data_IF_068111545954
#
_entry.id   IF_068111545954
#
_cell.length_a   1.000
_cell.length_b   1.000
_cell.length_c   1.000
_cell.angle_alpha   90.00
_cell.angle_beta   90.00
_cell.angle_gamma   90.00
#
_symmetry.space_group_name_H-M   'P 1'
#
loop_
_entity.id
_entity.type
_entity.pdbx_description
1 polymer ?
#
# COMPACT_ATOMS: atom_id res chain seq x y z
N UNK A 1 6.45 -10.56 -1.07
CA UNK A 1 5.42 -11.69 -0.98
C UNK A 1 4.52 -11.62 0.46
N UNK A 2 3.70 -10.99 0.81
CA UNK A 2 3.08 -11.32 2.09
C UNK A 2 2.63 -13.04 2.84
N UNK A 3 3.81 -13.21 3.42
CA UNK A 3 3.84 -14.64 3.69
C UNK A 3 2.80 -15.01 4.58
N UNK A 4 2.19 -14.31 5.62
CA UNK A 4 1.57 -14.28 6.13
C UNK A 4 -0.49 -14.68 5.55
N UNK A 5 -0.77 -13.48 4.55
CA UNK A 5 -1.42 -13.54 3.49
C UNK A 5 -1.54 -15.12 2.73
N UNK A 6 -0.40 -15.48 2.36
CA UNK A 6 -0.24 -16.56 1.54
C UNK A 6 -0.61 -18.00 2.24
N UNK A 7 -0.26 -18.07 3.52
CA UNK A 7 -0.43 -19.43 4.33
C UNK A 7 -1.97 -18.86 4.91
N UNK A 8 -2.00 -18.25 4.99
CA UNK A 8 -3.60 -17.94 5.28
C UNK A 8 -4.63 -18.02 4.02
N UNK A 9 -4.62 -18.16 2.85
CA UNK A 9 -4.89 -18.28 1.93
C UNK A 9 -5.13 -20.23 1.60
N UNK A 10 -3.98 -20.87 2.32
CA UNK A 10 -3.64 -22.20 2.16
C UNK A 10 -4.69 -22.66 3.36
N UNK A 11 -5.12 -22.42 4.09
CA UNK A 11 -6.36 -22.57 4.92
C UNK A 11 -7.88 -22.10 5.31
N UNK A 12 -7.83 -20.97 4.18
CA UNK A 12 -9.14 -20.37 4.18
C UNK A 12 -10.44 -21.27 3.66
N UNK A 13 -10.17 -21.96 3.10
CA UNK A 13 -11.37 -22.94 3.06
C UNK A 13 -11.57 -24.19 3.70
N UNK A 14 -10.96 -24.19 4.66
CA UNK A 14 -10.97 -25.06 6.38
C UNK A 14 -12.23 -24.20 7.17
N UNK A 15 -12.66 -22.80 6.72
CA UNK A 15 -13.50 -21.87 7.45
C UNK A 15 -12.63 -20.65 8.56
N UNK A 16 -13.98 -19.59 8.80
CA UNK A 16 -13.43 -18.44 9.51
C UNK A 16 -12.30 -18.70 10.68
N UNK A 17 -13.06 -19.74 11.43
CA UNK A 17 -12.18 -20.43 12.77
C UNK A 17 -10.72 -20.70 12.36
N UNK A 18 -10.61 -21.42 11.90
CA UNK A 18 -9.14 -21.81 11.12
C UNK A 18 -8.30 -20.58 10.48
N UNK A 19 -8.93 -19.95 9.89
CA UNK A 19 -7.90 -18.73 9.62
C UNK A 19 -7.57 -17.69 10.45
N UNK A 20 -8.14 -17.78 11.53
CA UNK A 20 -8.03 -17.33 12.94
C UNK A 20 -7.46 -17.69 13.51
N UNK A 21 -7.10 -19.08 13.60
CA UNK A 21 -6.30 -19.45 14.67
C UNK A 21 -5.36 -19.96 13.87
N UNK A 22 -4.88 -19.61 12.39
CA UNK A 22 -3.97 -19.56 11.25
C UNK A 22 -3.01 -17.94 12.15
N UNK A 23 -3.88 -17.04 11.97
CA UNK A 23 -2.72 -15.73 12.06
C UNK A 23 -2.76 -15.56 13.91
N UNK A 24 -3.13 -16.37 14.83
CA UNK A 24 -3.00 -15.94 15.88
C UNK A 24 -1.47 -16.61 16.56
N UNK A 25 -1.40 -18.37 15.85
CA UNK A 25 -0.26 -18.70 15.32
C UNK A 25 1.12 -18.16 14.83
N UNK A 26 0.58 -17.45 13.94
CA UNK A 26 1.33 -16.53 12.99
C UNK A 26 2.10 -15.47 14.20
N UNK A 27 1.43 -14.77 14.39
CA UNK A 27 1.46 -13.45 15.28
C UNK A 27 2.60 -14.14 16.20
N UNK A 28 1.69 -15.30 17.13
CA UNK A 28 3.11 -15.66 18.03
C UNK A 28 4.52 -16.21 17.80
N UNK A 29 4.49 -16.68 16.53
CA UNK A 29 5.66 -17.26 15.97
C UNK A 29 6.27 -15.90 15.44
N UNK A 30 6.03 -14.85 15.19
CA UNK A 30 6.72 -14.01 14.68
C UNK A 30 7.28 -13.17 15.55
N UNK A 31 6.31 -12.60 16.66
CA UNK A 31 6.95 -12.32 17.99
C UNK A 31 7.83 -12.57 19.03
N UNK A 32 7.93 -14.63 18.86
CA UNK A 32 8.64 -15.18 19.63
C UNK A 32 10.05 -15.11 18.86
N UNK A 33 9.67 -14.97 17.61
CA UNK A 33 11.30 -14.48 16.80
C UNK A 33 11.82 -13.71 16.70
N UNK A 34 10.71 -12.32 17.01
CA UNK A 34 11.11 -11.49 16.96
C UNK A 34 12.43 -11.02 18.63
N UNK A 35 11.94 -11.56 19.60
CA UNK A 35 12.41 -11.85 20.88
C UNK A 35 13.66 -12.45 20.82
N UNK A 36 13.95 -13.50 20.13
CA UNK A 36 15.22 -14.50 19.74
C UNK A 36 15.65 -13.66 19.09
N UNK A 37 15.69 -13.00 17.81
CA UNK A 37 16.21 -11.92 17.17
C UNK A 37 16.99 -10.80 18.16
N UNK A 38 16.06 -9.61 18.44
CA UNK A 38 17.13 -9.24 19.57
C UNK A 38 17.20 -9.24 20.94
N UNK A 39 17.23 -10.67 21.18
CA UNK A 39 17.89 -11.17 22.61
C UNK A 39 19.36 -12.66 22.44
N UNK A 40 18.55 -13.42 21.46
CA UNK A 40 19.92 -14.43 21.36
C UNK A 40 21.06 -13.75 20.48
N UNK A 41 20.15 -13.45 19.39
CA UNK A 41 21.43 -13.18 18.00
C UNK A 41 22.15 -12.13 17.93
N UNK A 42 21.42 -10.83 18.79
CA UNK A 42 21.92 -9.82 18.86
C UNK A 42 22.98 -9.61 20.13
N UNK A 43 22.76 -10.90 21.31
CA UNK A 43 24.16 -11.37 21.85
C UNK A 43 25.36 -12.19 21.49
N UNK A 44 24.92 -12.79 20.58
CA UNK A 44 26.09 -13.49 19.73
C UNK A 44 26.86 -12.44 18.50
N UNK A 45 26.02 -11.80 18.19
CA UNK A 45 26.42 -10.77 17.87
C UNK A 45 27.59 -9.67 18.10
N UNK A 46 27.42 -9.16 19.77
CA UNK A 46 27.98 -8.14 20.72
C UNK A 46 29.41 -8.58 21.53
N UNK A 47 28.81 -10.55 21.75
CA UNK A 47 29.89 -11.03 22.61
C UNK A 47 30.48 -12.32 21.87
N UNK A 48 30.30 -12.70 20.92
CA UNK A 48 30.73 -13.64 20.21
C UNK A 48 32.01 -13.36 18.89
N UNK A 49 31.08 -12.84 17.82
CA UNK A 49 31.60 -12.76 16.68
C UNK A 49 30.34 -12.23 15.55
N UNK A 50 30.56 -11.36 14.65
CA UNK A 50 29.58 -10.64 13.48
C UNK A 50 29.31 -11.93 12.87
N UNK A 51 29.75 -12.46 12.45
CA UNK A 51 29.95 -13.41 11.04
C UNK A 51 28.68 -14.42 11.53
N UNK A 52 29.04 -15.06 12.80
CA UNK A 52 28.11 -15.73 13.55
C UNK A 52 26.32 -15.99 13.92
N UNK A 53 26.31 -14.29 14.31
CA UNK A 53 25.55 -13.30 14.06
C UNK A 53 24.67 -13.19 12.52
N UNK A 54 25.31 -13.52 11.53
CA UNK A 54 25.06 -13.28 9.99
C UNK A 54 25.13 -14.72 9.63
N UNK A 55 25.57 -15.73 10.05
CA UNK A 55 25.41 -17.11 9.47
C UNK A 55 23.93 -17.69 10.22
N UNK A 56 23.99 -17.31 11.66
CA UNK A 56 22.32 -17.93 12.21
C UNK A 56 21.57 -17.69 10.99
N UNK A 57 20.93 -16.43 11.07
CA UNK A 57 19.86 -16.22 10.33
C UNK A 57 19.96 -16.67 8.88
N UNK A 58 21.12 -16.52 8.44
CA UNK A 58 21.22 -17.12 6.88
C UNK A 58 20.74 -18.60 7.01
N UNK A 59 21.60 -19.44 7.68
CA UNK A 59 21.26 -20.58 7.45
C UNK A 59 19.32 -21.51 8.00
N UNK A 60 19.25 -20.32 8.17
CA UNK A 60 17.70 -20.68 8.90
C UNK A 60 16.70 -19.95 8.00
N UNK A 61 17.41 -19.07 7.15
CA UNK A 61 16.61 -18.49 6.00
C UNK A 61 16.43 -19.57 4.81
N UNK A 62 17.37 -20.10 4.53
CA UNK A 62 17.95 -21.58 3.32
C UNK A 62 17.10 -22.42 4.17
N UNK A 63 16.97 -23.14 5.00
CA UNK A 63 16.47 -24.11 5.37
C UNK A 63 14.63 -23.73 5.35
N UNK A 64 14.35 -22.59 5.66
CA UNK A 64 12.92 -21.89 5.43
C UNK A 64 12.42 -22.37 3.48
N UNK A 65 13.57 -21.85 3.27
CA UNK A 65 13.22 -21.69 1.46
C UNK A 65 13.24 -23.27 1.47
N UNK A 66 14.15 -23.47 1.54
CA UNK A 66 14.12 -25.39 1.16
C UNK A 66 12.84 -25.94 1.16
N UNK A 67 12.19 -25.84 2.65
CA UNK A 67 10.95 -26.10 3.08
C UNK A 67 10.06 -25.62 1.83
N UNK A 68 9.80 -24.26 2.05
CA UNK A 68 8.90 -23.61 1.19
C UNK A 68 8.60 -24.49 -0.47
N UNK A 69 10.06 -24.40 -0.71
CA UNK A 69 10.16 -25.34 -2.08
C UNK A 69 9.60 -26.67 -2.06
N UNK A 70 10.05 -27.33 -0.97
CA UNK A 70 9.92 -28.96 -1.31
C UNK A 70 8.06 -29.32 -0.84
N UNK A 71 7.52 -27.93 -0.51
CA UNK A 71 5.98 -27.42 0.23
C UNK A 71 5.02 -27.50 -1.10
N UNK A 72 5.90 -26.78 -1.78
CA UNK A 72 5.05 -26.39 -3.25
C UNK A 72 4.32 -27.58 -3.81
N UNK A 73 4.06 -28.51 -3.87
CA UNK A 73 3.44 -29.49 -4.47
C UNK A 73 1.69 -29.57 -3.38
N UNK A 74 1.95 -29.15 -2.83
CA UNK A 74 0.69 -28.92 -1.45
C UNK A 74 0.43 -27.40 -1.71
N UNK A 75 0.72 -26.56 -2.21
CA UNK A 75 0.46 -25.58 -1.84
C UNK A 75 -0.95 -25.57 -2.86
N UNK A 76 -1.86 -24.28 -2.29
CA UNK A 76 -3.36 -23.94 -2.68
C UNK A 76 -3.15 -22.68 -3.97
N UNK A 77 -2.67 -22.84 -5.21
CA UNK A 77 -2.46 -20.97 -6.49
C UNK A 77 -4.02 -20.65 -6.35
N UNK A 78 -3.99 -19.08 -5.31
CA UNK A 78 -5.11 -18.87 -5.72
C UNK A 78 -4.76 -17.69 -7.36
N UNK A 79 -5.57 -17.78 -8.00
CA UNK A 79 -5.79 -16.42 -9.15
C UNK A 79 -5.41 -15.25 -9.00
N UNK A 80 -4.85 -14.45 -10.22
CA UNK A 80 -4.07 -13.20 -9.85
C UNK A 80 -5.21 -12.09 -9.61
N UNK A 81 -5.51 -11.00 -8.39
CA UNK A 81 -6.08 -9.99 -8.35
C UNK A 81 -5.90 -9.16 -9.20
N UNK A 82 -6.93 -8.49 -9.81
CA UNK A 82 -6.37 -7.35 -10.91
C UNK A 82 -6.65 -6.26 -9.55
N UNK A 83 -5.14 -5.65 -9.43
CA UNK A 83 -5.26 -4.20 -8.92
C UNK A 83 -5.50 -2.78 -9.35
N UNK A 84 -6.38 -2.12 -8.84
CA UNK A 84 -6.63 -0.79 -9.06
C UNK A 84 -5.13 0.21 -9.55
N UNK A 85 -3.89 -0.24 -8.62
CA UNK A 85 -2.95 0.57 -8.69
C UNK A 85 -2.44 0.52 -10.24
N UNK A 86 -2.24 -0.69 -10.70
CA UNK A 86 -1.92 -1.01 -12.63
C UNK A 86 -2.88 -0.30 -12.81
N UNK A 87 -3.97 0.10 -12.40
CA UNK A 87 -4.90 1.26 -13.60
C UNK A 87 -4.81 2.76 -13.60
N UNK A 88 -4.10 2.92 -12.16
CA UNK A 88 -4.01 3.86 -11.75
C UNK A 88 -3.18 5.43 -12.97
N UNK A 89 -2.32 4.75 -13.87
CA UNK A 89 -1.21 5.48 -14.26
C UNK A 89 -2.11 5.09 -15.78
N UNK A 90 -2.46 4.23 -16.30
CA UNK A 90 -3.32 4.27 -17.34
C UNK A 90 -4.25 5.30 -17.74
N UNK A 91 -5.35 5.12 -16.10
CA UNK A 91 -6.28 6.16 -17.01
C UNK A 91 -5.87 8.26 -16.31
N UNK A 92 -5.03 8.19 -15.74
CA UNK A 92 -3.84 9.48 -15.52
C UNK A 92 -3.73 9.87 -16.89
N UNK A 93 -3.08 9.06 -17.53
CA UNK A 93 -2.58 9.06 -18.98
C UNK A 93 -3.56 9.58 -19.56
N UNK A 94 -4.72 8.81 -19.67
CA UNK A 94 -5.76 8.96 -20.31
C UNK A 94 -6.76 9.96 -20.67
N UNK A 95 -6.48 10.81 -19.04
CA UNK A 95 -7.38 11.96 -18.50
C UNK A 95 -6.36 12.95 -19.11
N UNK A 96 -5.03 12.74 -19.07
CA UNK A 96 -4.10 14.10 -19.67
C UNK A 96 -4.53 13.92 -21.52
N UNK A 97 -4.69 12.60 -21.93
CA UNK A 97 -4.72 12.99 -23.52
C UNK A 97 -5.96 13.27 -23.86
N UNK A 98 -7.17 13.10 -23.01
CA UNK A 98 -8.55 13.15 -23.49
C UNK A 98 -8.71 15.14 -23.27
N UNK A 99 -8.33 15.17 -21.92
CA UNK A 99 -8.58 16.75 -22.12
C UNK A 99 -7.54 17.33 -23.26
N UNK A 100 -6.55 17.26 -23.05
CA UNK A 100 -5.59 18.06 -24.63
C UNK A 100 -6.41 18.09 -25.49
N UNK A 101 -7.01 16.90 -26.02
CA UNK A 101 -7.80 16.72 -27.35
C UNK A 101 -9.21 17.80 -27.29
N UNK A 102 -10.06 17.30 -26.18
CA UNK A 102 -11.12 18.66 -26.35
C UNK A 102 -10.94 19.88 -25.63
N UNK A 103 -9.22 20.23 -24.80
CA UNK A 103 -9.27 21.93 -25.36
C UNK A 103 -8.69 22.26 -27.00
N UNK A 104 -8.33 21.09 -27.75
CA UNK A 104 -8.49 21.37 -29.17
C UNK A 104 -9.41 21.67 -30.58
N UNK A 105 -10.49 20.80 -29.86
CA UNK A 105 -12.02 21.14 -30.61
C UNK A 105 -12.75 22.45 -30.06
N UNK A 106 -12.44 22.85 -28.56
CA UNK A 106 -13.38 23.55 -28.37
C UNK A 106 -12.27 24.74 -28.99
N UNK A 107 -11.27 24.98 -29.18
CA UNK A 107 -10.70 26.47 -30.09
C UNK A 107 -10.76 26.26 -31.58
N UNK A 108 -11.92 25.19 -31.83
CA UNK A 108 -11.80 25.61 -33.17
C UNK A 108 -13.41 25.26 -33.55
N UNK A 109 -14.20 25.75 -33.19
CA UNK A 109 -15.54 26.13 -32.93
C UNK A 109 -15.76 27.88 -33.36
N UNK A 110 -15.25 28.63 -34.30
CA UNK A 110 -15.93 29.96 -34.23
C UNK A 110 -17.56 30.38 -33.98
N UNK A 111 -17.45 31.47 -32.99
CA UNK A 111 -18.87 31.78 -32.25
C UNK A 111 -19.71 32.26 -33.75
N UNK A 112 -20.66 31.59 -33.98
CA UNK A 112 -21.68 31.75 -34.92
C UNK A 112 -22.86 32.59 -33.47
N UNK A 113 -22.70 33.42 -33.56
CA UNK A 113 -23.89 34.60 -33.04
C UNK A 113 -24.60 34.81 -33.86
N UNK A 114 -25.55 34.23 -34.31
CA UNK A 114 -27.37 34.56 -35.20
C UNK A 114 -28.14 35.40 -34.04
N UNK A 115 -27.86 36.15 -34.29
CA UNK A 115 -29.65 36.85 -33.43
C UNK A 115 -30.79 36.30 -34.26
N UNK A 116 -31.80 35.63 -33.52
CA UNK A 116 -32.87 35.77 -33.91
C UNK A 116 -33.69 35.29 -32.77
N UNK A 117 -34.62 36.17 -32.33
CA UNK A 117 -35.93 36.57 -31.32
C UNK A 117 -37.12 36.09 -31.90
N UNK A 118 -38.03 35.31 -30.84
CA UNK A 118 -39.17 34.98 -30.93
C UNK A 118 -39.14 33.14 -31.00
N UNK A 119 -39.66 32.55 -29.75
CA UNK A 119 -40.64 31.66 -29.90
C UNK A 119 -40.74 30.98 -28.46
N UNK A 120 -42.14 31.50 -27.90
CA UNK A 120 -42.42 30.79 -26.20
C UNK A 120 -43.09 29.42 -26.40
N UNK A 121 -42.53 28.60 -25.94
CA UNK A 121 -43.39 27.17 -25.53
C UNK A 121 -43.27 26.19 -26.85
N UNK A 122 -42.69 25.15 -26.77
CA UNK A 122 -43.00 23.29 -26.38
C UNK A 122 -42.33 22.97 -25.58
N UNK A 123 -42.49 22.74 -24.50
CA UNK A 123 -42.50 21.21 -23.92
C UNK A 123 -40.89 20.64 -24.38
N UNK A 124 -39.88 20.41 -23.14
CA UNK A 124 -40.35 19.30 -22.03
C UNK A 124 -39.78 18.27 -22.37
N UNK A 125 -38.49 17.61 -22.22
CA UNK A 125 -37.66 16.62 -22.10
C UNK A 125 -36.77 16.13 -23.08
N UNK A 126 -35.50 17.10 -22.62
CA UNK A 126 -34.18 16.37 -22.82
C UNK A 126 -33.36 16.94 -22.29
N UNK A 127 -32.82 16.35 -21.04
CA UNK A 127 -31.64 16.34 -20.23
C UNK A 127 -30.40 17.53 -20.15
N UNK A 128 -31.12 18.93 -19.92
CA UNK A 128 -30.26 19.86 -18.97
C UNK A 128 -30.13 19.66 -18.02
N UNK A 129 -29.76 18.00 -17.47
CA UNK A 129 -29.33 18.14 -15.71
C UNK A 129 -28.35 17.76 -16.42
N UNK A 130 -27.51 18.54 -16.92
CA UNK A 130 -25.67 18.50 -16.11
C UNK A 130 -25.81 19.33 -15.06
N UNK A 131 -26.19 18.67 -13.58
CA UNK A 131 -25.42 19.16 -13.07
C UNK A 131 -23.92 19.56 -12.67
N UNK A 132 -24.25 21.01 -11.96
CA UNK A 132 -22.47 21.62 -11.91
C UNK A 132 -21.91 20.93 -11.45
N UNK A 133 -21.28 20.07 -11.68
CA UNK A 133 -20.53 19.32 -10.45
C UNK A 133 -18.91 19.82 -11.66
N UNK A 134 -18.21 20.22 -10.50
CA UNK A 134 -16.99 20.92 -11.07
C UNK A 134 -15.95 19.39 -11.66
N UNK A 135 -16.42 19.22 -12.75
CA UNK A 135 -15.07 18.40 -13.73
C UNK A 135 -13.85 18.48 -13.18
N UNK A 136 -13.35 17.43 -12.53
CA UNK A 136 -12.52 17.11 -12.14
C UNK A 136 -11.31 16.79 -13.32
N UNK A 137 -9.80 16.86 -13.18
CA UNK A 137 -9.17 16.56 -14.51
C UNK A 137 -9.44 14.97 -14.65
N UNK A 138 -9.89 14.12 -13.88
CA UNK A 138 -9.48 12.64 -13.85
C UNK A 138 -10.98 11.99 -14.75
N UNK A 139 -11.82 13.31 -14.30
CA UNK A 139 -13.45 12.84 -15.41
C UNK A 139 -12.96 12.95 -16.61
N UNK A 140 -12.26 13.25 -17.33
CA UNK A 140 -11.74 13.52 -19.09
C UNK A 140 -11.66 12.00 -19.09
N UNK A 141 -11.39 10.86 -18.31
CA UNK A 141 -10.61 9.52 -18.31
C UNK A 141 -12.13 8.64 -18.40
N UNK A 142 -13.45 8.93 -18.33
CA UNK A 142 -14.69 8.54 -18.26
C UNK A 142 -15.16 8.00 -19.80
N UNK A 143 -15.41 6.82 -19.53
CA UNK A 143 -16.30 6.55 -21.22
C UNK A 143 -17.33 7.57 -21.23
N UNK A 144 -18.62 7.50 -20.17
CA UNK A 144 -19.27 8.93 -20.61
C UNK A 144 -18.77 10.25 -20.99
N UNK A 145 -17.76 10.62 -21.01
CA UNK A 145 -17.10 11.58 -21.51
C UNK A 145 -15.90 11.63 -22.23
N UNK A 146 -16.51 10.50 -23.43
CA UNK A 146 -15.33 10.22 -24.03
C UNK A 146 -13.83 9.79 -23.69
N UNK A 147 -13.53 9.36 -22.81
CA UNK A 147 -12.65 8.66 -22.85
C UNK A 147 -12.83 6.93 -22.44
N UNK A 148 -12.16 6.56 -22.11
CA UNK A 148 -11.62 4.74 -22.47
C UNK A 148 -12.15 4.11 -21.57
N UNK A 149 -12.09 5.06 -20.58
CA UNK A 149 -12.06 3.49 -18.95
C UNK A 149 -13.92 4.03 -18.06
N UNK A 150 -14.22 2.60 -17.83
CA UNK A 150 -15.26 2.59 -17.18
C UNK A 150 -15.56 3.67 -15.81
N UNK A 151 -16.76 4.09 -15.84
CA UNK A 151 -16.60 5.08 -14.32
C UNK A 151 -16.14 4.35 -13.23
N UNK A 152 -17.21 3.37 -12.95
CA UNK A 152 -15.86 2.83 -11.32
C UNK A 152 -15.05 2.99 -11.64
N UNK A 153 -14.66 2.57 -12.32
CA UNK A 153 -12.32 2.96 -12.05
C UNK A 153 -12.03 4.20 -11.87
N UNK A 154 -12.90 5.08 -12.57
CA UNK A 154 -12.30 6.40 -12.84
C UNK A 154 -12.72 6.37 -11.41
N UNK A 155 -13.70 6.43 -10.57
CA UNK A 155 -14.17 6.49 -8.89
C UNK A 155 -13.06 6.07 -8.09
N UNK A 156 -12.85 4.98 -8.28
CA UNK A 156 -11.52 4.36 -7.32
C UNK A 156 -10.57 5.08 -7.39
N UNK A 157 -10.12 5.35 -8.81
CA UNK A 157 -8.57 6.12 -8.88
C UNK A 157 -8.49 7.24 -8.36
N UNK A 158 -10.10 7.96 -8.14
CA UNK A 158 -9.70 9.50 -7.49
C UNK A 158 -9.82 9.05 -6.26
N UNK A 159 -10.11 8.13 -5.54
CA UNK A 159 -10.19 7.80 -4.24
C UNK A 159 -8.81 7.46 -3.41
N UNK A 160 -7.93 6.93 -4.58
CA UNK A 160 -6.82 6.92 -4.58
C UNK A 160 -5.97 8.53 -3.71
N UNK A 161 -6.60 9.25 -4.44
CA UNK A 161 -5.95 10.76 -3.93
C UNK A 161 -6.09 10.83 -2.13
N UNK A 162 -6.91 10.25 -1.89
CA UNK A 162 -7.19 10.38 -0.35
C UNK A 162 -6.26 9.34 0.14
N UNK A 163 -5.79 7.93 -0.07
CA UNK A 163 -5.04 7.58 0.35
C UNK A 163 -3.60 7.92 0.35
N UNK A 164 -3.16 8.99 -0.43
CA UNK A 164 -2.09 9.53 -1.11
C UNK A 164 -1.94 10.45 0.10
N UNK A 165 -2.99 11.65 0.65
CA UNK A 165 -2.78 12.36 1.78
C UNK A 165 -2.47 11.55 2.87
N UNK A 166 -3.13 10.21 2.99
CA UNK A 166 -2.69 9.78 4.67
C UNK A 166 -1.33 8.81 4.41
N UNK A 167 -0.61 8.89 3.36
CA UNK A 167 0.65 8.08 3.31
C UNK A 167 1.55 9.07 3.51
N UNK A 168 1.24 10.74 2.81
CA UNK A 168 2.21 11.70 3.37
C UNK A 168 2.41 11.96 4.70
N UNK A 169 1.17 11.57 5.43
CA UNK A 169 0.83 12.52 6.79
C UNK A 169 1.46 11.30 8.08
N UNK A 170 1.77 9.95 7.29
CA UNK A 170 2.56 9.10 7.86
C UNK A 170 3.83 9.30 8.31
N UNK A 171 4.80 10.41 6.57
CA UNK A 171 6.20 10.19 6.67
C UNK A 171 6.78 10.71 7.64
N UNK A 172 6.07 12.15 8.66
CA UNK A 172 6.65 12.16 9.73
C UNK A 172 6.55 11.16 10.84
N UNK A 173 5.98 10.04 10.79
CA UNK A 173 5.94 9.33 12.22
C UNK A 173 6.98 8.62 11.83
N UNK A 174 7.39 7.89 10.28
CA UNK A 174 8.27 6.87 10.35
C UNK A 174 9.56 7.65 10.22
N UNK A 175 9.86 8.93 10.34
CA UNK A 175 11.03 9.71 10.49
C UNK A 175 11.25 9.43 11.74
N UNK A 176 10.07 9.80 12.79
CA UNK A 176 10.58 9.80 14.70
C UNK A 176 10.72 8.43 14.64
N UNK A 177 10.28 7.57 14.44
CA UNK A 177 10.05 6.06 14.50
C UNK A 177 11.45 5.59 14.19
N UNK A 178 12.16 5.94 12.79
CA UNK A 178 13.68 5.62 12.31
C UNK A 178 14.80 6.43 13.43
N UNK A 179 14.31 7.22 14.34
CA UNK A 179 15.25 8.11 15.16
C UNK A 179 15.58 6.73 16.64
N UNK A 180 14.51 5.92 16.92
CA UNK A 180 14.36 5.29 17.90
C UNK A 180 15.61 4.18 17.46
N UNK A 181 15.67 3.40 16.04
CA UNK A 181 16.39 2.47 15.46
C UNK A 181 17.76 2.90 15.91
N UNK A 182 18.56 4.37 15.58
CA UNK A 182 19.92 4.87 15.03
C UNK A 182 20.24 5.45 16.89
N UNK A 183 19.54 6.50 17.07
CA UNK A 183 19.87 7.87 18.34
C UNK A 183 19.76 6.81 19.57
N UNK A 184 18.63 6.13 19.98
CA UNK A 184 18.74 5.14 21.26
C UNK A 184 19.62 4.87 21.41
N UNK A 185 19.86 3.82 20.09
CA UNK A 185 21.01 2.82 20.39
C UNK A 185 22.70 3.33 20.65
N UNK A 186 22.95 4.72 20.29
CA UNK A 186 23.99 5.13 20.56
C UNK A 186 23.61 5.86 21.45
N UNK A 187 23.00 6.25 22.01
CA UNK A 187 22.83 6.46 23.81
C UNK A 187 22.97 5.99 24.56
N UNK A 188 22.22 4.31 24.22
CA UNK A 188 22.70 3.16 25.19
C UNK A 188 24.27 2.79 25.18
N UNK A 189 24.75 3.02 23.84
CA UNK A 189 26.53 2.28 24.44
C UNK A 189 26.83 4.08 25.13
N UNK A 190 26.71 4.61 24.88
CA UNK A 190 27.08 5.80 26.23
C UNK A 190 26.55 5.69 27.55
N UNK A 191 25.90 4.92 28.02
CA UNK A 191 24.78 4.95 28.93
C UNK A 191 25.80 3.57 30.12
N UNK A 192 26.24 4.94 31.54
CA UNK A 192 26.98 3.56 32.04
C UNK A 192 26.46 2.75 33.18
N UNK A 193 26.00 1.78 32.84
CA UNK A 193 25.36 0.78 33.85
C UNK A 193 26.03 0.79 34.76
N UNK A 194 25.11 0.90 36.21
CA UNK A 194 25.37 0.85 37.55
C UNK A 194 26.17 -0.88 38.13
N UNK A 195 27.16 -0.73 38.30
CA UNK A 195 27.49 -2.27 38.99
C UNK A 195 26.73 -2.13 40.66
N UNK A 196 25.15 -2.49 40.46
CA UNK A 196 24.42 -3.35 41.49
C UNK A 196 25.27 -4.07 41.90
N UNK A 197 26.04 -4.13 43.12
CA UNK A 197 26.99 -5.37 44.10
C UNK A 197 28.40 -4.96 44.50
N UNK A 198 29.04 -3.65 43.55
CA UNK A 198 29.95 -3.32 44.43
C UNK A 198 29.80 -2.56 45.78
N UNK A 199 29.79 -3.44 46.57
CA UNK A 199 29.75 -2.60 48.09
C UNK A 199 30.57 -1.42 48.30
N UNK A 200 30.38 -0.47 48.12
CA UNK A 200 31.49 0.38 48.96
C UNK A 200 31.81 -0.23 50.79
N UNK A 201 33.20 -1.05 50.37
CA UNK A 201 34.11 -0.84 51.57
C UNK A 201 35.05 -0.09 51.22
N UNK A 202 34.79 0.71 52.14
CA UNK A 202 35.62 1.76 53.10
C UNK A 202 36.01 1.27 54.11
#
# INVERSE_FOLDING_TARGET
ANTAVFGAEQVQNLGAAETSAYFNKYYAAVNFGGLLAFGVIAYVQQNVDFFYGYVIPATLLIIAALLFIGAYPLYIHSQPFDSVITLFIPVLINAFRSKRQHSREVVQQPQQISADENSVLTQQFDCRLTSTEKITFIDYARASKGGKFIDRIVDDVKSLRYIIVVFVLLIPYWLIYFQIETTFLVQGLHMRIPRFGASQRM
#
